data_IF_898835023188
#
_entry.id   IF_898835023188
#
_cell.length_a   1.000
_cell.length_b   1.000
_cell.length_c   1.000
_cell.angle_alpha   90.00
_cell.angle_beta   90.00
_cell.angle_gamma   90.00
#
_symmetry.space_group_name_H-M   'P 1'
#
loop_
_entity.id
_entity.type
_entity.pdbx_description
1 polymer ?
#
# COMPACT_ATOMS: atom_id res chain seq x y z
N UNK A 1 12.53 27.40 -18.59
CA UNK A 1 11.20 27.35 -18.55
C UNK A 1 10.49 27.23 -19.87
N UNK A 2 10.08 26.80 -21.01
CA UNK A 2 9.32 26.58 -22.01
C UNK A 2 8.64 25.90 -21.94
N UNK A 3 7.71 25.76 -20.94
CA UNK A 3 6.29 24.56 -20.93
C UNK A 3 5.48 24.80 -22.63
N UNK A 4 5.80 23.45 -23.12
CA UNK A 4 5.56 22.94 -24.50
C UNK A 4 3.95 22.25 -24.56
N UNK A 5 3.21 22.92 -24.88
CA UNK A 5 1.73 21.60 -24.87
C UNK A 5 1.91 21.10 -25.89
N UNK A 6 1.88 18.96 -26.12
CA UNK A 6 1.55 18.36 -26.98
C UNK A 6 0.23 17.49 -26.92
N UNK A 7 -0.15 17.66 -27.74
CA UNK A 7 -1.48 16.92 -28.10
C UNK A 7 -0.64 15.29 -28.95
N UNK A 8 -1.02 14.15 -27.76
CA UNK A 8 -0.10 12.73 -28.03
C UNK A 8 -1.22 11.98 -28.28
N UNK A 9 -1.76 11.37 -29.44
CA UNK A 9 -2.50 10.47 -30.17
C UNK A 9 -2.04 9.25 -29.68
N UNK A 10 -3.04 8.48 -29.70
CA UNK A 10 -2.28 6.58 -29.65
C UNK A 10 -3.63 6.15 -29.54
N UNK A 11 -4.04 5.25 -30.20
CA UNK A 11 -4.80 3.98 -30.43
C UNK A 11 -6.65 4.39 -30.85
N UNK A 12 -6.37 5.84 -31.42
CA UNK A 12 -7.96 6.80 -31.60
C UNK A 12 -8.15 7.78 -30.43
N UNK A 13 -7.32 7.82 -29.19
CA UNK A 13 -7.58 8.82 -28.33
C UNK A 13 -6.47 9.79 -28.50
N UNK A 14 -6.63 10.95 -28.01
CA UNK A 14 -5.72 12.59 -27.69
C UNK A 14 -5.49 12.90 -26.73
N UNK A 15 -4.33 12.79 -26.18
CA UNK A 15 -3.95 13.24 -24.93
C UNK A 15 -3.25 14.94 -24.82
N UNK A 16 -3.54 15.53 -23.69
CA UNK A 16 -3.18 16.82 -23.85
C UNK A 16 -1.59 16.45 -22.75
N UNK A 17 -0.49 16.60 -23.13
CA UNK A 17 0.37 16.65 -22.38
C UNK A 17 1.48 18.17 -22.58
N UNK A 18 1.56 18.79 -20.93
CA UNK A 18 2.21 20.10 -21.21
C UNK A 18 3.55 19.36 -20.22
N UNK A 19 4.54 19.82 -21.42
CA UNK A 19 5.98 19.43 -20.92
C UNK A 19 6.77 20.64 -21.29
N UNK A 20 8.09 20.67 -20.03
CA UNK A 20 9.17 21.75 -20.40
C UNK A 20 10.22 21.11 -20.94
N UNK A 21 10.38 21.88 -22.01
CA UNK A 21 11.74 21.49 -22.96
C UNK A 21 13.23 21.34 -22.32
N UNK A 22 13.13 21.72 -20.65
CA UNK A 22 14.44 21.90 -20.23
C UNK A 22 15.18 20.69 -19.73
N UNK A 23 13.91 19.72 -19.56
CA UNK A 23 13.59 18.19 -18.83
C UNK A 23 14.16 17.06 -19.49
N UNK A 24 14.72 17.25 -20.78
CA UNK A 24 15.04 15.95 -21.60
C UNK A 24 14.28 15.15 -22.23
N UNK A 25 14.59 14.20 -23.51
CA UNK A 25 13.45 13.50 -24.29
C UNK A 25 13.04 12.28 -22.98
N UNK A 26 14.25 11.64 -22.35
CA UNK A 26 13.81 10.44 -21.53
C UNK A 26 12.56 11.08 -20.80
N UNK A 27 12.30 12.18 -20.14
CA UNK A 27 11.31 12.40 -19.48
C UNK A 27 10.05 12.59 -20.13
N UNK A 28 9.95 13.36 -21.66
CA UNK A 28 9.01 12.95 -22.14
C UNK A 28 8.51 11.37 -22.32
N UNK A 29 9.25 10.40 -22.26
CA UNK A 29 9.75 9.27 -22.87
C UNK A 29 8.13 8.91 -21.63
N UNK A 30 9.16 8.62 -20.35
CA UNK A 30 8.27 8.17 -18.88
C UNK A 30 7.26 8.82 -18.91
N UNK A 31 6.68 10.14 -19.51
CA UNK A 31 5.15 11.13 -19.02
C UNK A 31 4.29 10.21 -19.96
N UNK A 32 5.22 10.09 -21.27
CA UNK A 32 4.50 9.27 -22.47
C UNK A 32 3.41 7.66 -21.91
N UNK A 33 4.67 7.45 -20.93
CA UNK A 33 4.16 5.78 -20.57
C UNK A 33 3.34 5.83 -19.84
N UNK A 34 3.05 6.91 -18.79
CA UNK A 34 1.79 7.33 -18.00
C UNK A 34 0.87 7.28 -18.30
N UNK A 35 0.71 7.82 -19.80
CA UNK A 35 -0.84 8.10 -20.25
C UNK A 35 -1.05 7.09 -21.51
N UNK A 36 0.24 6.32 -21.83
CA UNK A 36 -0.33 5.23 -22.98
C UNK A 36 -0.04 3.67 -22.56
N UNK A 37 0.58 3.79 -21.06
CA UNK A 37 1.54 2.21 -21.26
C UNK A 37 2.41 1.81 -21.82
N UNK A 38 2.80 2.37 -22.79
CA UNK A 38 4.20 1.72 -23.63
C UNK A 38 5.20 2.24 -22.86
N UNK A 39 5.91 1.08 -22.77
CA UNK A 39 7.44 1.24 -22.52
C UNK A 39 8.46 2.31 -23.00
N UNK A 40 9.57 3.34 -22.65
CA UNK A 40 10.39 3.94 -23.04
C UNK A 40 10.90 3.25 -24.61
N UNK A 41 11.42 2.07 -23.97
CA UNK A 41 12.45 1.46 -25.06
C UNK A 41 11.25 0.89 -26.18
N UNK A 42 9.85 0.97 -26.19
CA UNK A 42 8.95 0.38 -27.39
C UNK A 42 8.15 1.55 -27.67
N UNK A 43 8.40 2.84 -27.12
CA UNK A 43 7.88 4.28 -28.09
C UNK A 43 8.68 4.48 -29.07
N UNK A 44 7.48 4.67 -30.10
CA UNK A 44 7.85 5.18 -31.53
C UNK A 44 7.28 6.73 -31.74
N UNK A 45 7.81 7.40 -31.02
CA UNK A 45 7.15 8.92 -31.14
C UNK A 45 7.44 9.81 -32.29
N UNK A 46 6.38 9.57 -33.36
CA UNK A 46 5.90 10.59 -34.31
C UNK A 46 5.53 12.13 -34.09
N UNK A 47 6.36 13.01 -34.94
CA UNK A 47 6.34 14.04 -34.59
C UNK A 47 5.70 14.79 -36.34
N UNK A 48 4.43 16.08 -35.45
CA UNK A 48 4.33 16.47 -36.77
C UNK A 48 2.82 16.01 -37.76
N UNK A 49 2.43 16.57 -39.15
CA UNK A 49 2.05 16.32 -39.93
C UNK A 49 2.22 14.94 -41.26
N UNK A 50 3.84 15.15 -40.73
CA UNK A 50 4.61 14.22 -42.08
C UNK A 50 4.72 13.07 -40.97
N UNK A 51 4.46 12.68 -39.64
CA UNK A 51 4.98 11.37 -38.96
C UNK A 51 6.46 10.98 -39.04
N UNK A 52 7.45 12.36 -38.69
CA UNK A 52 8.89 11.96 -38.68
C UNK A 52 9.06 11.46 -37.49
N UNK A 53 9.69 10.59 -37.25
CA UNK A 53 10.69 9.76 -36.38
C UNK A 53 11.52 10.71 -35.44
N UNK A 54 10.98 10.77 -33.99
CA UNK A 54 11.89 11.62 -32.88
C UNK A 54 12.94 10.67 -32.39
N UNK A 55 13.84 11.01 -32.82
CA UNK A 55 15.08 10.53 -31.77
C UNK A 55 16.03 10.95 -30.49
N UNK A 56 16.20 12.65 -30.67
CA UNK A 56 16.72 13.35 -29.86
C UNK A 56 15.88 14.43 -29.65
N UNK A 57 16.57 15.26 -28.56
CA UNK A 57 15.94 16.53 -27.80
C UNK A 57 16.11 17.89 -29.06
N UNK A 58 17.05 17.72 -30.50
CA UNK A 58 16.83 18.45 -31.16
C UNK A 58 15.74 18.49 -31.78
N UNK A 59 15.20 17.46 -32.35
CA UNK A 59 13.81 16.95 -33.41
C UNK A 59 12.74 17.23 -32.37
N UNK A 60 12.82 17.70 -30.95
CA UNK A 60 11.61 18.28 -30.02
C UNK A 60 11.34 19.62 -30.30
N UNK A 61 12.86 20.51 -30.42
CA UNK A 61 12.50 22.17 -30.98
C UNK A 61 11.65 22.41 -32.18
N UNK A 62 12.10 20.96 -33.11
CA UNK A 62 11.11 21.61 -34.29
C UNK A 62 10.11 20.85 -34.78
N UNK A 63 9.42 20.16 -33.88
CA UNK A 63 8.44 19.89 -33.97
C UNK A 63 6.71 21.14 -33.41
N UNK A 64 5.76 20.34 -34.65
CA UNK A 64 4.48 21.54 -33.85
C UNK A 64 4.19 20.63 -32.88
N UNK A 65 3.05 20.74 -32.34
CA UNK A 65 2.34 20.64 -31.18
C UNK A 65 1.56 18.99 -31.28
N UNK A 66 1.73 18.62 -32.25
CA UNK A 66 1.26 17.29 -32.30
C UNK A 66 1.75 16.12 -32.25
N UNK A 67 1.66 14.87 -31.52
CA UNK A 67 3.00 13.81 -31.42
C UNK A 67 1.73 12.68 -31.45
N UNK A 68 1.74 11.50 -32.39
CA UNK A 68 1.65 10.15 -32.57
C UNK A 68 2.78 9.41 -31.84
N UNK A 69 2.29 8.45 -30.70
CA UNK A 69 2.74 7.03 -30.35
C UNK A 69 2.04 5.63 -31.02
N UNK A 70 3.14 5.72 -31.34
CA UNK A 70 2.87 3.78 -32.11
C UNK A 70 4.13 2.62 -31.34
N UNK A 71 3.16 1.79 -30.82
CA UNK A 71 3.44 0.46 -30.57
C UNK A 71 4.37 0.17 -31.00
N UNK A 72 5.82 -0.43 -31.06
CA UNK A 72 6.72 -1.28 -31.98
C UNK A 72 6.02 -2.85 -32.03
N UNK A 73 5.51 -3.24 -30.83
CA UNK A 73 5.74 -4.84 -30.73
C UNK A 73 4.07 -5.31 -30.89
N UNK A 74 2.99 -5.19 -31.83
CA UNK A 74 1.86 -5.83 -31.74
C UNK A 74 1.75 -6.95 -31.60
N UNK A 75 3.23 -7.87 -32.24
CA UNK A 75 3.47 -9.24 -32.44
C UNK A 75 4.10 -10.03 -31.78
N UNK A 76 4.77 -10.13 -31.31
CA UNK A 76 5.17 -10.97 -29.67
C UNK A 76 5.00 -10.85 -28.54
N UNK A 77 4.72 -9.86 -27.96
CA UNK A 77 4.27 -9.88 -26.37
C UNK A 77 3.24 -10.21 -26.04
N UNK A 78 2.41 -10.72 -26.60
CA UNK A 78 1.63 -11.10 -26.12
C UNK A 78 0.97 -12.22 -24.71
N UNK A 79 1.91 -12.74 -24.97
CA UNK A 79 2.50 -14.28 -24.20
C UNK A 79 2.99 -13.62 -22.49
N UNK A 80 3.85 -12.34 -22.72
CA UNK A 80 4.07 -11.76 -21.48
C UNK A 80 3.24 -10.91 -20.81
N UNK A 81 2.43 -10.18 -21.46
CA UNK A 81 1.42 -9.39 -21.15
C UNK A 81 0.23 -10.38 -20.44
N UNK A 82 -0.04 -11.96 -20.82
CA UNK A 82 -0.60 -12.74 -20.15
C UNK A 82 -0.08 -12.97 -18.62
N UNK A 83 1.07 -12.96 -18.49
CA UNK A 83 2.01 -13.41 -16.99
C UNK A 83 1.31 -11.93 -16.01
N UNK A 84 1.74 -10.94 -16.34
CA UNK A 84 1.55 -9.51 -16.01
C UNK A 84 0.18 -9.36 -15.15
N UNK A 85 -0.77 -9.54 -16.34
CA UNK A 85 -2.20 -9.85 -16.79
C UNK A 85 -2.90 -10.34 -15.31
N UNK A 86 -2.13 -11.76 -15.20
CA UNK A 86 -2.69 -11.99 -13.84
C UNK A 86 -2.50 -11.67 -12.35
N UNK A 87 -1.59 -11.39 -12.50
CA UNK A 87 -1.11 -10.68 -11.52
C UNK A 87 -2.38 -9.52 -10.81
N UNK A 88 -2.74 -8.45 -11.87
CA UNK A 88 -3.58 -7.66 -12.24
C UNK A 88 -4.80 -8.35 -11.81
N UNK A 89 -5.21 -9.35 -11.94
CA UNK A 89 -6.46 -10.48 -11.63
C UNK A 89 -6.42 -10.46 -10.28
N UNK A 90 -4.91 -10.69 -9.17
CA UNK A 90 -5.17 -10.98 -8.33
C UNK A 90 -6.54 -9.46 -7.16
N UNK A 91 -7.63 -10.25 -6.57
CA UNK A 91 -8.29 -9.20 -5.57
C UNK A 91 -7.26 -8.71 -4.67
N UNK A 92 -7.54 -6.98 -4.85
CA UNK A 92 -6.89 -6.08 -3.93
C UNK A 92 -6.57 -6.67 -2.04
N UNK A 93 -7.34 -7.14 -2.16
CA UNK A 93 -7.62 -8.39 -0.67
C UNK A 93 -6.49 -9.63 -0.82
N UNK A 94 -5.91 -10.34 -1.53
CA UNK A 94 -4.97 -11.30 -1.91
C UNK A 94 -3.93 -10.75 -2.29
N UNK A 95 -3.72 -9.45 -2.87
CA UNK A 95 -2.26 -8.76 -3.05
C UNK A 95 -2.03 -8.57 -1.56
N UNK A 96 -2.77 -7.56 -0.63
CA UNK A 96 -3.00 -7.26 0.83
C UNK A 96 -2.34 -8.39 1.38
N UNK A 97 -2.53 -9.85 1.46
CA UNK A 97 -2.33 -11.10 1.76
C UNK A 97 -1.16 -11.43 1.56
N UNK A 98 -0.85 -11.58 0.28
CA UNK A 98 0.66 -11.42 0.09
C UNK A 98 2.06 -10.53 0.59
N UNK A 99 1.58 -9.43 0.69
CA UNK A 99 2.61 -8.60 0.98
C UNK A 99 2.50 -8.70 2.57
N UNK A 100 1.86 -8.93 3.05
CA UNK A 100 1.82 -8.72 4.45
C UNK A 100 2.75 -10.46 5.13
N UNK A 101 2.24 -11.20 4.01
CA UNK A 101 3.09 -11.96 4.20
C UNK A 101 4.52 -12.36 4.23
N UNK A 102 4.85 -11.96 3.32
CA UNK A 102 6.32 -11.64 2.04
C UNK A 102 7.25 -10.46 3.69
N UNK A 103 6.42 -8.88 4.13
CA UNK A 103 7.02 -9.06 5.37
C UNK A 103 7.06 -9.20 6.34
N UNK A 104 6.23 -10.41 6.98
CA UNK A 104 6.22 -10.98 8.06
C UNK A 104 7.58 -11.97 8.19
N UNK A 105 7.26 -12.23 6.85
CA UNK A 105 8.98 -13.41 6.07
C UNK A 105 10.27 -12.90 6.25
N UNK A 106 10.39 -11.68 5.62
CA UNK A 106 11.29 -11.01 5.52
C UNK A 106 11.82 -10.29 7.21
N UNK A 107 10.86 -9.99 8.18
CA UNK A 107 11.17 -9.88 9.69
C UNK A 107 11.72 -10.76 10.34
N UNK A 108 10.78 -12.07 10.20
CA UNK A 108 11.89 -13.41 10.75
C UNK A 108 13.01 -13.83 10.62
N UNK A 109 13.17 -13.62 8.90
CA UNK A 109 14.66 -13.90 8.30
C UNK A 109 15.75 -13.08 9.04
N UNK A 110 15.70 -11.71 9.27
CA UNK A 110 16.26 -10.29 9.75
C UNK A 110 16.81 -10.95 11.05
N UNK A 111 15.33 -11.27 11.84
CA UNK A 111 15.84 -11.60 13.37
C UNK A 111 16.42 -13.12 13.57
N UNK A 112 16.58 -14.46 12.28
CA UNK A 112 17.44 -15.03 12.41
C UNK A 112 18.58 -15.27 11.97
N UNK A 113 19.01 -14.15 11.14
CA UNK A 113 20.19 -13.61 10.30
C UNK A 113 20.73 -13.03 11.10
N UNK A 114 20.50 -12.00 12.32
CA UNK A 114 21.29 -10.83 12.62
C UNK A 114 22.29 -11.28 13.48
N UNK A 115 23.46 -10.83 13.18
CA UNK A 115 24.97 -11.93 13.58
C UNK A 115 24.85 -11.37 15.54
N UNK A 116 23.95 -10.28 15.97
CA UNK A 116 23.55 -10.09 16.95
C UNK A 116 22.57 -11.24 18.03
N UNK A 117 22.08 -12.52 17.24
CA UNK A 117 20.95 -13.16 17.92
C UNK A 117 21.60 -13.92 18.72
N UNK A 118 22.75 -13.63 19.29
CA UNK A 118 23.67 -14.65 20.84
C UNK A 118 23.40 -13.64 21.29
N UNK A 119 23.73 -11.71 21.42
CA UNK A 119 23.72 -11.30 22.28
C UNK A 119 22.45 -10.60 22.88
N UNK A 120 21.42 -10.77 21.96
CA UNK A 120 20.16 -10.67 22.22
C UNK A 120 19.33 -12.04 23.31
N UNK A 121 19.72 -12.78 23.15
CA UNK A 121 19.57 -14.19 23.63
C UNK A 121 19.98 -14.10 24.96
N UNK A 122 21.59 -13.82 25.13
CA UNK A 122 21.86 -13.69 26.44
C UNK A 122 21.24 -12.88 27.27
N UNK A 123 20.78 -11.26 26.82
CA UNK A 123 20.22 -9.88 27.19
C UNK A 123 18.54 -10.57 27.66
N UNK A 124 17.99 -11.42 27.13
CA UNK A 124 16.79 -11.92 26.77
C UNK A 124 16.19 -13.41 27.82
N UNK A 125 17.30 -14.18 28.19
CA UNK A 125 17.10 -15.57 28.79
C UNK A 125 17.14 -15.19 29.94
N UNK A 126 17.50 -13.83 30.93
CA UNK A 126 17.30 -13.58 32.26
C UNK A 126 15.98 -13.09 32.50
N UNK A 127 15.30 -12.42 31.57
CA UNK A 127 13.62 -12.47 31.52
C UNK A 127 13.02 -12.97 31.64
N UNK A 128 13.31 -14.36 30.35
CA UNK A 128 12.47 -15.17 30.01
C UNK A 128 12.25 -16.27 31.09
N UNK A 129 13.23 -16.47 31.86
CA UNK A 129 13.36 -17.39 33.07
C UNK A 129 12.27 -16.44 34.27
N UNK A 130 12.45 -15.28 34.16
CA UNK A 130 11.88 -14.53 35.08
C UNK A 130 10.00 -14.38 34.90
N UNK A 131 9.72 -14.78 33.71
CA UNK A 131 8.83 -14.83 32.92
C UNK A 131 7.59 -16.51 32.96
N UNK A 132 8.65 -17.20 32.85
CA UNK A 132 8.28 -18.46 33.25
C UNK A 132 8.04 -19.27 34.25
N UNK A 133 8.66 -18.50 35.48
CA UNK A 133 8.20 -18.42 36.73
C UNK A 133 6.88 -17.73 36.84
N UNK A 134 5.96 -17.86 36.12
CA UNK A 134 4.43 -17.30 36.41
C UNK A 134 3.81 -17.91 35.43
N UNK A 135 4.32 -18.82 34.30
CA UNK A 135 3.51 -20.05 33.83
C UNK A 135 3.77 -21.39 34.63
N UNK A 136 4.03 -21.25 35.34
CA UNK A 136 3.90 -22.73 36.44
C UNK A 136 2.97 -22.67 37.35
N UNK A 137 1.82 -23.45 36.32
CA UNK A 137 0.60 -23.85 37.12
C UNK A 137 0.42 -24.24 38.23
N UNK A 138 1.29 -24.79 38.83
CA UNK A 138 1.20 -25.55 40.65
C UNK A 138 1.59 -23.85 41.54
N UNK A 139 2.73 -22.74 41.01
CA UNK A 139 1.93 -21.78 41.50
C UNK A 139 1.51 -20.77 40.97
N UNK A 140 0.41 -20.73 39.76
CA UNK A 140 -0.60 -19.99 39.85
C UNK A 140 -1.99 -20.67 41.03
N UNK A 141 -2.05 -22.32 41.02
CA UNK A 141 -3.39 -22.55 41.52
C UNK A 141 -2.82 -22.21 42.92
N UNK A 142 -1.68 -22.51 43.52
CA UNK A 142 -1.07 -21.87 44.80
C UNK A 142 -1.51 -20.61 45.47
N UNK A 143 -1.07 -19.53 44.43
CA UNK A 143 -1.75 -18.07 44.12
C UNK A 143 -2.83 -17.68 44.51
N UNK A 144 -3.80 -18.79 43.43
CA UNK A 144 -5.25 -18.56 43.24
C UNK A 144 -6.08 -19.28 44.49
N UNK A 145 -5.62 -19.32 45.13
CA UNK A 145 -5.93 -20.26 46.31
C UNK A 145 -5.76 -19.53 47.49
N UNK A 146 -5.04 -18.38 47.69
CA UNK A 146 -4.47 -17.41 48.71
C UNK A 146 -4.69 -16.16 48.42
N UNK A 147 -5.29 -15.55 47.47
CA UNK A 147 -5.61 -14.57 47.00
C UNK A 147 -7.83 -14.69 47.08
N UNK A 148 -8.21 -13.92 47.73
CA UNK A 148 -9.73 -13.89 47.39
C UNK A 148 -10.25 -13.50 46.43
N UNK A 149 -10.26 -14.44 45.22
CA UNK A 149 -10.82 -13.70 44.01
C UNK A 149 -12.13 -13.69 43.95
N UNK A 150 -12.57 -14.28 44.39
CA UNK A 150 -14.35 -14.22 44.46
C UNK A 150 -15.00 -12.40 45.10
N UNK A 151 -14.03 -11.99 45.88
CA UNK A 151 -14.59 -10.66 46.45
C UNK A 151 -13.16 -9.38 45.29
N UNK A 152 -12.63 -9.79 44.28
CA UNK A 152 -12.03 -9.52 43.86
C UNK A 152 -12.70 -9.58 42.55
N UNK A 153 -14.00 -10.76 42.19
CA UNK A 153 -14.43 -10.78 40.81
C UNK A 153 -15.72 -9.49 41.09
N UNK A 154 -16.44 -9.92 42.61
CA UNK A 154 -17.17 -9.01 42.53
C UNK A 154 -17.25 -7.52 42.60
N UNK A 155 -15.75 -7.23 43.42
CA UNK A 155 -15.33 -5.51 42.71
C UNK A 155 -15.23 -5.49 41.47
N UNK A 156 -14.79 -6.17 40.76
CA UNK A 156 -14.61 -6.05 39.18
C UNK A 156 -15.91 -6.09 38.35
N UNK A 157 -16.85 -6.91 38.40
CA UNK A 157 -18.38 -7.06 38.22
C UNK A 157 -19.04 -5.46 38.49
N UNK A 158 -18.72 -4.72 39.53
CA UNK A 158 -19.51 -3.53 40.26
C UNK A 158 -18.47 -2.71 39.41
N UNK A 159 -17.06 -2.41 39.27
CA UNK A 159 -16.25 -1.54 38.41
C UNK A 159 -17.01 -1.51 36.72
N UNK A 160 -16.90 -3.09 36.29
CA UNK A 160 -17.74 -2.45 35.01
C UNK A 160 -19.03 -2.35 34.64
N UNK A 161 -20.26 -2.60 35.63
CA UNK A 161 -21.30 -1.80 35.72
C UNK A 161 -21.06 -0.52 35.74
N UNK A 162 -20.45 0.42 36.41
CA UNK A 162 -20.16 1.44 36.88
C UNK A 162 -19.69 1.98 35.18
N UNK A 163 -18.77 1.63 34.84
CA UNK A 163 -18.16 2.08 33.36
C UNK A 163 -19.34 1.94 32.50
N UNK A 164 -19.70 0.44 32.20
CA UNK A 164 -21.19 0.20 31.64
C UNK A 164 -22.25 0.83 31.71
N UNK A 165 -22.76 1.74 33.30
CA UNK A 165 -23.67 2.74 33.63
C UNK A 165 -23.46 4.13 32.80
N UNK A 166 -22.74 4.71 32.55
CA UNK A 166 -22.50 5.81 31.75
C UNK A 166 -22.76 5.96 30.36
N UNK A 167 -22.30 4.83 29.87
CA UNK A 167 -22.41 4.19 28.13
C UNK A 167 -24.32 4.01 27.67
N UNK A 168 -24.46 3.28 28.63
CA UNK A 168 -26.12 3.19 28.71
C UNK A 168 -26.91 3.96 28.67
N UNK A 169 -26.25 5.36 29.58
CA UNK A 169 -26.77 6.35 29.38
C UNK A 169 -26.76 7.63 28.65
N UNK A 170 -26.05 7.57 27.45
CA UNK A 170 -25.72 8.43 26.67
C UNK A 170 -26.23 7.34 25.48
N UNK A 171 -27.14 6.30 25.42
CA UNK A 171 -27.37 5.83 24.58
C UNK A 171 -29.08 5.65 24.61
N UNK A 172 -29.68 5.98 26.10
CA UNK A 172 -30.50 5.90 26.03
C UNK A 172 -31.11 7.31 26.08
N UNK A 173 -30.30 8.35 26.68
CA UNK A 173 -30.42 9.99 26.08
C UNK A 173 -30.16 10.26 24.60
N UNK A 174 -30.02 9.84 24.18
CA UNK A 174 -29.94 9.68 22.20
C UNK A 174 -31.42 8.79 21.50
N UNK A 175 -31.81 8.44 22.34
CA UNK A 175 -33.21 7.48 21.67
C UNK A 175 -34.45 8.30 22.12
N UNK A 176 -34.29 8.92 23.45
CA UNK A 176 -35.55 9.69 24.05
C UNK A 176 -35.65 10.81 23.37
N UNK A 177 -34.86 11.74 22.67
CA UNK A 177 -34.74 12.97 22.06
C UNK A 177 -35.50 12.76 20.57
N UNK A 178 -34.89 11.92 19.90
CA UNK A 178 -36.04 11.67 18.70
C UNK A 178 -37.78 11.50 18.77
N UNK A 179 -37.91 10.95 19.79
CA UNK A 179 -39.80 10.81 20.16
C UNK A 179 -40.26 11.82 20.65
N UNK A 180 -39.34 12.98 21.38
CA UNK A 180 -40.36 14.22 21.92
C UNK A 180 -40.69 15.32 20.85
N UNK A 181 -40.06 15.45 19.70
CA UNK A 181 -40.22 16.63 19.03
C UNK A 181 -41.44 15.93 18.10
N UNK A 182 -42.48 15.87 18.25
CA UNK A 182 -43.67 15.67 16.91
C UNK A 182 -44.99 15.40 17.33
N UNK A 183 -45.47 16.69 18.10
CA UNK A 183 -47.22 16.65 18.62
C UNK A 183 -47.13 18.53 18.12
#
# INVERSE_FOLDING_TARGET
MVARKFLVEHGGSAFDLEYDTDDGFEVLQYQLFSLTSIPPDQQKILGGEENRMLLDDSDLNLISEKLRVVSINEDEKAKDMEKTAADFMTSDEELARILQAEEEALMMQQFVTSENREQVERRIRPYVDQVLMYEDPHRQEAAQKSVPVEKLEEKAMVALARVKAPILNIQVYSFEKTSSETT
#
